data_IF_450845579617
#
_entry.id   IF_450845579617
#
_cell.length_a   1.000
_cell.length_b   1.000
_cell.length_c   1.000
_cell.angle_alpha   90.00
_cell.angle_beta   90.00
_cell.angle_gamma   90.00
#
_symmetry.space_group_name_H-M   'P 1'
#
loop_
_entity.id
_entity.type
_entity.pdbx_description
1 polymer ?
#
# COMPACT_ATOMS: atom_id res chain seq x y z
N UNK A 1 1.77 2.37 -8.22
CA UNK A 1 1.80 3.09 -6.96
C UNK A 1 1.28 2.21 -5.41
N UNK A 2 1.94 2.61 -5.00
CA UNK A 2 1.54 2.36 -3.38
C UNK A 2 0.73 3.26 -2.39
N UNK A 3 -0.30 2.95 -1.84
CA UNK A 3 -0.95 3.47 -0.55
C UNK A 3 -1.15 2.96 0.33
N UNK A 4 -0.86 4.08 1.22
CA UNK A 4 -0.87 3.92 3.09
C UNK A 4 -1.96 5.03 3.34
N UNK A 5 -3.10 4.10 4.14
CA UNK A 5 -3.95 5.35 5.07
C UNK A 5 -3.54 6.09 5.62
N UNK A 6 -4.11 7.38 6.04
CA UNK A 6 -3.46 8.32 6.65
C UNK A 6 -3.62 8.22 8.18
N UNK A 7 -4.13 7.29 8.46
CA UNK A 7 -4.36 6.62 9.52
C UNK A 7 -3.03 5.79 10.42
N UNK A 8 -2.86 5.24 9.24
CA UNK A 8 -1.63 3.84 9.61
C UNK A 8 -0.74 4.73 9.70
N UNK A 9 -0.14 5.91 8.80
CA UNK A 9 0.98 6.82 8.41
C UNK A 9 1.43 7.25 9.90
N UNK A 10 -0.35 8.14 10.34
CA UNK A 10 0.46 8.37 12.05
C UNK A 10 0.32 7.70 12.75
N UNK A 11 -0.40 6.69 13.31
CA UNK A 11 0.15 5.45 14.38
C UNK A 11 1.81 5.07 14.03
N UNK A 12 2.20 4.98 12.53
CA UNK A 12 3.57 4.46 12.94
C UNK A 12 4.52 5.45 12.85
N UNK A 13 3.93 6.82 12.96
CA UNK A 13 5.34 7.93 13.23
C UNK A 13 5.76 8.58 11.86
N UNK A 14 5.57 8.32 10.99
CA UNK A 14 6.14 8.07 9.73
C UNK A 14 6.03 9.20 9.48
N UNK A 15 7.98 9.55 9.08
CA UNK A 15 7.94 11.18 8.21
C UNK A 15 7.27 11.38 6.72
N UNK A 16 6.16 12.41 6.97
CA UNK A 16 6.00 12.61 5.68
C UNK A 16 6.08 13.58 4.94
N UNK A 17 6.69 13.78 3.73
CA UNK A 17 6.21 15.16 2.68
C UNK A 17 4.80 15.26 2.15
N UNK A 18 4.33 16.22 2.57
CA UNK A 18 3.02 17.35 2.14
C UNK A 18 2.63 17.12 0.74
N UNK A 19 1.82 16.59 0.39
CA UNK A 19 1.85 16.90 -1.14
C UNK A 19 0.21 16.57 -1.14
N UNK A 20 -0.99 17.23 -2.34
CA UNK A 20 -1.69 17.37 -3.03
C UNK A 20 -2.12 17.30 -3.85
N UNK A 21 -2.95 15.70 -3.93
CA UNK A 21 -3.41 15.31 -5.24
C UNK A 21 -4.53 14.60 -4.73
N UNK A 22 -5.51 14.07 -6.48
CA UNK A 22 -6.69 13.37 -5.85
C UNK A 22 -6.04 11.77 -6.59
N UNK A 23 -6.44 10.44 -6.67
CA UNK A 23 -6.38 9.45 -7.62
C UNK A 23 -7.84 9.34 -7.72
N UNK A 24 -7.95 8.88 -8.79
CA UNK A 24 -9.20 8.27 -9.31
C UNK A 24 -9.15 6.33 -9.41
N UNK A 25 -9.95 5.91 -8.24
CA UNK A 25 -10.12 4.27 -8.47
C UNK A 25 -11.23 3.62 -9.21
N UNK A 26 -10.98 2.78 -9.52
CA UNK A 26 -12.33 1.86 -10.31
C UNK A 26 -13.23 1.96 -9.66
N UNK A 27 -14.55 2.80 -10.51
CA UNK A 27 -15.60 3.08 -10.07
C UNK A 27 -15.99 5.11 -10.21
N UNK A 28 -14.85 5.57 -10.40
CA UNK A 28 -14.51 6.91 -10.14
C UNK A 28 -14.76 7.46 -9.07
N UNK A 29 -14.40 6.75 -7.82
CA UNK A 29 -14.18 7.40 -6.66
C UNK A 29 -12.97 7.90 -6.61
N UNK A 30 -12.61 9.32 -6.16
CA UNK A 30 -11.85 10.02 -5.77
C UNK A 30 -11.39 10.30 -4.36
N UNK A 31 -10.60 9.53 -4.56
CA UNK A 31 -9.13 9.71 -3.47
C UNK A 31 -8.26 10.56 -3.50
N UNK A 32 -8.65 11.77 -1.94
CA UNK A 32 -7.53 12.28 -2.01
C UNK A 32 -6.02 11.81 -1.00
N UNK A 33 -4.79 12.27 -1.71
CA UNK A 33 -3.83 11.80 -1.21
C UNK A 33 -3.06 13.21 -0.82
N UNK A 34 -2.72 13.35 0.69
CA UNK A 34 -2.22 14.52 1.45
C UNK A 34 -0.70 14.47 1.74
N UNK A 35 -0.25 12.91 1.36
CA UNK A 35 1.39 13.26 1.85
C UNK A 35 1.77 11.83 1.11
N UNK A 36 3.01 11.95 1.18
CA UNK A 36 4.22 11.08 0.56
C UNK A 36 5.29 10.83 1.41
N UNK A 37 5.20 9.15 1.87
CA UNK A 37 6.43 8.73 3.02
C UNK A 37 7.54 7.77 2.01
N UNK A 38 8.23 8.32 2.30
CA UNK A 38 9.92 7.85 1.11
C UNK A 38 10.69 6.73 2.19
N UNK A 39 11.14 5.79 1.48
CA UNK A 39 11.96 5.01 2.12
C UNK A 39 11.65 3.64 3.10
N UNK A 40 10.08 3.71 3.04
CA UNK A 40 9.49 2.99 4.04
C UNK A 40 10.01 1.77 4.18
N UNK A 41 10.61 1.27 5.32
CA UNK A 41 10.98 -0.42 5.38
C UNK A 41 9.72 -1.17 5.70
N UNK A 42 9.75 -2.58 4.84
CA UNK A 42 8.64 -3.20 5.10
C UNK A 42 9.18 -4.70 4.99
N UNK A 43 8.51 -5.46 5.57
CA UNK A 43 8.44 -7.25 5.07
C UNK A 43 7.48 -8.05 4.93
N UNK A 44 7.32 -8.94 3.75
CA UNK A 44 6.22 -9.34 3.01
C UNK A 44 6.02 -10.82 4.00
N UNK A 45 7.45 -11.38 4.09
CA UNK A 45 7.98 -12.44 4.94
C UNK A 45 8.88 -12.27 5.81
N UNK A 46 9.48 -13.35 6.44
CA UNK A 46 10.79 -12.77 7.71
C UNK A 46 12.03 -12.40 7.27
N UNK A 47 12.16 -12.66 5.79
CA UNK A 47 13.58 -12.63 5.54
C UNK A 47 13.90 -11.84 4.35
N UNK A 48 12.53 -11.24 3.86
CA UNK A 48 12.29 -10.23 2.77
C UNK A 48 12.44 -8.63 3.23
N UNK A 49 13.09 -8.09 3.71
CA UNK A 49 13.54 -6.61 4.05
C UNK A 49 12.97 -5.75 2.24
N UNK A 50 12.26 -4.60 2.60
CA UNK A 50 12.20 -4.43 1.01
C UNK A 50 11.89 -2.96 1.48
N UNK A 51 12.04 -1.83 0.57
CA UNK A 51 11.78 -0.01 0.61
C UNK A 51 10.92 -0.01 -0.54
N UNK A 52 10.24 0.89 0.26
CA UNK A 52 9.50 1.83 -0.55
C UNK A 52 8.72 2.96 -0.45
N UNK A 53 8.00 3.55 -1.64
CA UNK A 53 7.26 5.17 -1.23
C UNK A 53 5.63 4.45 -1.27
N UNK A 54 5.07 5.23 -0.26
CA UNK A 54 3.44 5.65 -0.01
C UNK A 54 2.91 6.51 -0.04
N UNK A 55 2.03 6.49 -0.94
CA UNK A 55 1.16 7.84 -1.10
C UNK A 55 -0.01 8.19 0.15
N UNK A 56 0.15 8.93 0.61
CA UNK A 56 -0.78 8.70 1.90
C UNK A 56 -2.36 9.48 1.56
N UNK A 57 -2.99 8.39 1.65
CA UNK A 57 -4.90 8.79 0.92
C UNK A 57 -5.39 9.21 2.59
N UNK A 58 -6.76 9.54 2.57
CA UNK A 58 -7.40 10.37 3.65
C UNK A 58 -8.64 9.51 3.05
N UNK A 59 -9.22 8.90 4.11
CA UNK A 59 -10.63 8.81 3.97
C UNK A 59 -10.59 6.85 4.03
N UNK A 60 -11.47 5.93 3.61
CA UNK A 60 -11.66 4.79 4.12
C UNK A 60 -10.90 3.87 2.90
N UNK A 61 -9.66 3.47 2.81
CA UNK A 61 -8.77 3.26 2.54
C UNK A 61 -7.70 1.99 3.12
N UNK A 62 -7.52 1.04 2.29
CA UNK A 62 -6.45 -0.43 2.82
C UNK A 62 -5.27 0.13 2.31
N UNK A 63 -4.06 0.22 2.97
CA UNK A 63 -3.17 -0.36 2.38
C UNK A 63 -2.68 -0.87 1.21
N UNK A 64 -2.00 -0.56 -0.13
CA UNK A 64 -2.51 -1.29 -1.47
C UNK A 64 -0.43 -0.98 -1.30
N UNK A 65 -0.23 -2.19 -2.31
CA UNK A 65 0.91 -2.69 -2.71
C UNK A 65 0.79 -2.92 -4.21
N UNK A 66 0.97 -1.57 -4.95
CA UNK A 66 0.46 -1.62 -6.42
C UNK A 66 1.83 -2.63 -7.35
N UNK A 67 1.67 -2.24 -8.61
CA UNK A 67 2.54 -3.11 -9.58
C UNK A 67 4.04 -3.00 -9.66
N UNK A 68 4.04 -1.63 -9.19
CA UNK A 68 5.94 -1.35 -9.23
C UNK A 68 6.74 -2.38 -8.67
N UNK A 69 5.76 -3.43 -7.56
CA UNK A 69 6.75 -4.37 -7.20
C UNK A 69 6.81 -5.79 -7.00
N UNK A 70 5.98 -6.24 -8.51
CA UNK A 70 6.35 -7.03 -9.29
C UNK A 70 7.40 -8.05 -9.32
N UNK A 71 8.01 -7.46 -9.98
CA UNK A 71 9.81 -7.38 -10.51
C UNK A 71 10.64 -7.49 -9.43
N UNK A 72 10.04 -7.31 -8.00
CA UNK A 72 11.24 -7.23 -6.77
C UNK A 72 10.91 -8.31 -5.71
N UNK A 73 9.39 -8.47 -5.83
CA UNK A 73 8.67 -9.62 -4.59
C UNK A 73 8.44 -10.54 -5.69
N UNK A 74 9.20 -11.88 -5.63
CA UNK A 74 9.00 -13.30 -6.41
C UNK A 74 7.59 -13.54 -6.07
N UNK A 75 6.49 -12.73 -5.98
CA UNK A 75 4.93 -13.28 -6.01
C UNK A 75 4.52 -14.66 -6.97
N UNK A 76 5.04 -15.50 -6.60
CA UNK A 76 4.33 -16.73 -7.32
C UNK A 76 2.52 -17.21 -6.49
N UNK A 77 2.03 -16.75 -7.18
CA UNK A 77 0.36 -16.58 -6.95
C UNK A 77 0.16 -18.28 -7.42
N UNK A 78 0.14 -18.98 -6.10
CA UNK A 78 -0.71 -20.20 -5.95
C UNK A 78 -2.55 -19.85 -5.29
N UNK A 79 -2.71 -20.23 -6.55
CA UNK A 79 -4.32 -20.46 -6.27
C UNK A 79 -4.64 -21.58 -4.87
N UNK A 80 -4.82 -21.58 -4.29
CA UNK A 80 -5.22 -23.16 -2.90
C UNK A 80 -7.04 -22.38 -2.97
N UNK A 81 -7.97 -23.67 -3.52
CA UNK A 81 -8.86 -23.84 -3.56
C UNK A 81 -9.13 -24.23 -2.21
N UNK A 82 -9.69 -23.79 -0.87
CA UNK A 82 -10.62 -24.20 -0.17
C UNK A 82 -11.43 -24.82 0.02
N UNK A 83 -11.59 -25.35 -0.58
CA UNK A 83 -12.86 -26.82 -0.74
C UNK A 83 -13.81 -26.57 1.05
N UNK A 84 -14.60 -25.91 1.15
CA UNK A 84 -15.29 -25.90 2.21
C UNK A 84 -16.38 -27.10 2.14
N UNK A 85 -15.93 -28.20 3.07
CA UNK A 85 -16.68 -28.86 3.10
C UNK A 85 -18.00 -29.23 4.11
N UNK A 86 -18.63 -29.09 3.47
CA UNK A 86 -20.44 -28.81 4.58
C UNK A 86 -20.43 -30.26 5.39
#
# INVERSE_FOLDING_TARGET
MNIMPETLSIKLQLTTREISMNITGIGGHSTPIVGLAEGIQFCIDKEDKKAANFFIARGKVYTVLGRPFWPIIRFVWSYQNHEEKF
#
